data_IF_496108244039
#
_entry.id   IF_496108244039
#
_cell.length_a   1.000
_cell.length_b   1.000
_cell.length_c   1.000
_cell.angle_alpha   90.00
_cell.angle_beta   90.00
_cell.angle_gamma   90.00
#
_symmetry.space_group_name_H-M   'P 1'
#
loop_
_entity.id
_entity.type
_entity.pdbx_description
1 polymer ?
#
# COMPACT_ATOMS: atom_id res chain seq x y z
N UNK A 1 -1.56 -19.03 -38.81
CA UNK A 1 -0.63 -19.18 -37.11
C UNK A 1 0.47 -18.04 -37.25
N UNK A 2 0.07 -17.62 -35.92
CA UNK A 2 0.72 -16.32 -35.42
C UNK A 2 2.24 -16.88 -34.86
N UNK A 3 3.12 -16.26 -35.34
CA UNK A 3 4.03 -16.84 -35.50
C UNK A 3 4.72 -16.16 -34.48
N UNK A 4 4.75 -16.65 -32.96
CA UNK A 4 5.10 -16.06 -31.66
C UNK A 4 6.98 -16.05 -31.94
N UNK A 5 7.29 -15.09 -32.22
CA UNK A 5 8.64 -14.85 -31.98
C UNK A 5 8.85 -14.89 -30.70
N UNK A 6 10.43 -15.84 -29.78
CA UNK A 6 10.18 -15.83 -29.12
C UNK A 6 11.48 -14.63 -28.63
N UNK A 7 10.91 -14.13 -27.70
CA UNK A 7 11.32 -12.80 -27.26
C UNK A 7 13.07 -12.98 -26.84
N UNK A 8 13.78 -12.10 -26.96
CA UNK A 8 15.54 -12.83 -26.81
C UNK A 8 15.09 -11.79 -25.13
N UNK A 9 16.23 -12.68 -24.32
CA UNK A 9 16.11 -12.87 -22.75
C UNK A 9 16.40 -10.89 -22.12
N UNK A 10 17.07 -10.50 -23.14
CA UNK A 10 17.13 -8.72 -22.63
C UNK A 10 15.75 -8.27 -22.82
N UNK A 11 14.88 -8.21 -24.24
CA UNK A 11 13.40 -7.79 -24.29
C UNK A 11 12.44 -7.88 -23.12
N UNK A 12 12.48 -8.98 -22.41
CA UNK A 12 11.85 -9.28 -21.29
C UNK A 12 12.06 -8.93 -20.37
N UNK A 13 13.32 -8.61 -19.94
CA UNK A 13 14.16 -7.86 -18.86
C UNK A 13 13.17 -6.74 -18.69
N UNK A 14 13.21 -5.32 -20.20
CA UNK A 14 12.92 -4.42 -20.61
C UNK A 14 12.11 -4.16 -20.09
N UNK A 15 10.97 -4.76 -20.62
CA UNK A 15 9.84 -4.85 -19.95
C UNK A 15 9.00 -4.81 -18.81
N UNK A 16 9.69 -6.17 -18.39
CA UNK A 16 9.73 -6.03 -16.22
C UNK A 16 9.91 -4.74 -15.41
N UNK A 17 10.90 -4.80 -16.14
CA UNK A 17 12.05 -3.56 -15.38
C UNK A 17 10.98 -1.87 -15.41
N UNK A 18 10.45 -1.80 -16.93
CA UNK A 18 9.85 -0.51 -17.28
C UNK A 18 8.07 -0.32 -16.34
N UNK A 19 7.62 -1.60 -16.32
CA UNK A 19 6.16 -2.05 -15.45
C UNK A 19 6.61 -1.52 -14.12
N UNK A 20 7.54 -2.44 -13.84
CA UNK A 20 7.76 -2.13 -12.13
C UNK A 20 8.38 -0.75 -11.72
N UNK A 21 8.70 -0.13 -12.65
CA UNK A 21 9.35 1.11 -12.22
C UNK A 21 7.99 1.99 -12.04
N UNK A 22 7.08 1.67 -13.04
CA UNK A 22 6.00 2.34 -13.41
C UNK A 22 5.24 2.34 -12.11
N UNK A 23 5.20 0.64 -11.51
CA UNK A 23 4.47 0.50 -10.19
C UNK A 23 5.20 1.61 -9.44
N UNK A 24 6.17 1.56 -8.78
CA UNK A 24 6.93 2.41 -7.71
C UNK A 24 7.02 3.72 -7.77
N UNK A 25 6.87 3.96 -8.86
CA UNK A 25 6.50 6.17 -9.36
C UNK A 25 5.37 5.90 -9.00
N UNK A 26 3.93 5.61 -9.31
CA UNK A 26 3.29 5.49 -8.94
C UNK A 26 2.70 5.68 -7.51
N UNK A 27 3.19 4.54 -6.32
CA UNK A 27 3.46 4.04 -5.38
C UNK A 27 4.12 5.34 -4.25
N UNK A 28 4.93 5.75 -5.33
CA UNK A 28 6.31 7.23 -4.14
C UNK A 28 5.08 8.39 -4.60
N UNK A 29 4.53 8.59 -5.81
CA UNK A 29 3.39 9.81 -5.90
C UNK A 29 2.41 10.07 -4.71
N UNK A 30 1.53 8.47 -4.57
CA UNK A 30 0.49 7.96 -3.25
C UNK A 30 1.38 8.48 -2.20
N UNK A 31 2.56 7.70 -2.10
CA UNK A 31 2.86 8.10 -0.64
C UNK A 31 3.21 9.71 -0.30
N UNK A 32 3.89 10.01 -1.34
CA UNK A 32 4.07 11.61 -1.47
C UNK A 32 3.13 12.82 -1.06
N UNK A 33 1.61 12.31 -1.61
CA UNK A 33 0.92 12.84 -1.29
C UNK A 33 0.02 12.70 -0.30
N UNK A 34 0.06 11.76 0.01
CA UNK A 34 -0.50 11.07 1.47
C UNK A 34 0.18 12.10 2.76
N UNK A 35 1.43 12.02 2.45
CA UNK A 35 2.63 12.22 3.58
C UNK A 35 1.80 14.22 3.05
N UNK A 36 1.93 14.71 2.44
CA UNK A 36 1.61 16.18 2.15
C UNK A 36 0.31 16.43 3.06
N UNK A 37 -0.92 15.61 2.42
CA UNK A 37 -2.38 16.21 3.33
C UNK A 37 -2.46 15.72 4.09
N UNK A 38 -1.48 14.75 4.77
CA UNK A 38 -1.61 14.40 6.19
C UNK A 38 -0.37 15.73 7.09
N UNK A 39 0.17 16.11 6.38
CA UNK A 39 1.00 17.58 7.17
C UNK A 39 -0.02 18.46 6.97
N UNK A 40 -0.41 18.64 5.38
CA UNK A 40 -1.60 19.66 5.95
C UNK A 40 -2.38 19.83 6.65
N UNK A 41 -3.46 18.92 6.75
CA UNK A 41 -4.55 18.85 7.55
C UNK A 41 -3.97 18.87 8.88
N UNK A 42 -3.46 17.97 9.29
CA UNK A 42 -2.23 18.58 10.91
C UNK A 42 -1.92 19.82 11.36
N UNK A 43 -1.75 20.54 10.43
CA UNK A 43 -1.59 21.97 10.64
C UNK A 43 -2.46 22.88 10.74
N UNK A 44 -4.15 22.44 10.14
CA UNK A 44 -5.14 23.69 9.89
C UNK A 44 -6.15 23.02 10.65
N UNK A 45 -6.62 23.89 12.09
CA UNK A 45 -7.48 23.79 13.12
C UNK A 45 -8.36 23.52 12.62
N UNK A 46 -9.28 24.51 11.73
CA UNK A 46 -10.36 24.05 11.01
C UNK A 46 -10.40 23.08 10.84
N UNK A 47 -9.68 21.89 9.65
CA UNK A 47 -9.78 20.62 9.23
C UNK A 47 -9.30 19.58 10.08
N UNK A 48 -8.72 19.79 11.21
CA UNK A 48 -8.97 18.90 12.29
C UNK A 48 -10.00 19.14 12.56
N UNK A 49 -10.80 20.02 13.49
CA UNK A 49 -12.11 20.08 13.70
C UNK A 49 -13.34 19.17 12.68
N UNK A 50 -13.16 19.50 11.59
CA UNK A 50 -14.17 18.57 10.47
C UNK A 50 -14.33 17.26 10.22
N UNK A 51 -12.91 17.13 10.36
CA UNK A 51 -12.65 15.58 10.19
C UNK A 51 -12.78 14.87 11.79
N UNK A 52 -12.08 15.22 12.73
CA UNK A 52 -11.98 14.55 14.10
C UNK A 52 -12.71 15.16 14.66
N UNK A 53 -13.26 15.96 14.91
CA UNK A 53 -14.59 16.86 15.50
C UNK A 53 -16.16 16.27 15.56
N UNK A 54 -16.12 15.90 13.50
CA UNK A 54 -17.07 15.05 13.85
C UNK A 54 -17.05 13.95 13.20
N UNK A 55 -17.50 12.55 14.25
CA UNK A 55 -17.73 11.65 14.05
C UNK A 55 -18.41 10.68 12.61
N UNK A 56 -19.19 11.72 11.92
CA UNK A 56 -19.93 11.23 10.93
C UNK A 56 -18.87 11.19 9.93
N UNK A 57 -17.97 12.12 9.74
CA UNK A 57 -16.90 12.93 8.84
C UNK A 57 -16.28 11.71 8.58
N UNK A 58 -15.60 11.75 10.15
CA UNK A 58 -14.67 10.46 10.14
C UNK A 58 -14.61 9.03 9.67
N UNK A 59 -15.81 8.29 10.10
CA UNK A 59 -16.08 7.15 9.54
C UNK A 59 -16.89 7.09 8.18
N UNK A 60 -17.21 8.38 7.58
CA UNK A 60 -17.64 8.70 6.38
C UNK A 60 -16.14 8.44 5.20
N UNK A 61 -14.92 8.88 5.80
CA UNK A 61 -13.70 9.40 5.45
C UNK A 61 -12.82 7.24 5.32
N UNK A 62 -13.00 6.87 6.57
CA UNK A 62 -13.36 5.39 6.43
C UNK A 62 -13.65 4.27 5.64
N UNK A 63 -15.00 4.91 5.79
CA UNK A 63 -16.18 3.77 4.53
C UNK A 63 -15.23 4.12 2.86
N UNK A 64 -15.71 6.03 2.50
CA UNK A 64 -14.69 5.83 1.32
C UNK A 64 -13.62 5.09 0.85
N UNK A 65 -12.59 5.28 1.62
CA UNK A 65 -11.19 4.58 1.82
C UNK A 65 -11.48 3.34 1.45
N UNK A 66 -12.70 2.20 2.33
CA UNK A 66 -12.22 1.07 1.92
C UNK A 66 -12.91 0.89 0.57
N UNK A 67 -14.63 1.31 0.33
CA UNK A 67 -15.06 1.83 -0.64
C UNK A 67 -14.43 1.75 -1.93
N UNK A 68 -13.67 2.65 -1.82
CA UNK A 68 -12.64 3.12 -3.31
C UNK A 68 -11.38 1.80 -3.43
N UNK A 69 -10.99 1.21 -2.16
CA UNK A 69 -9.90 0.14 -2.35
C UNK A 69 -10.38 -1.35 -3.33
N UNK A 70 -11.80 -1.56 -2.58
CA UNK A 70 -12.49 -2.38 -3.10
C UNK A 70 -12.95 -2.30 -4.45
N UNK A 71 -13.70 -1.07 -4.88
CA UNK A 71 -14.44 -0.57 -6.07
C UNK A 71 -12.84 -1.10 -7.03
N UNK A 72 -12.07 0.07 -7.16
CA UNK A 72 -10.77 -0.05 -7.64
C UNK A 72 -10.24 -1.38 -7.90
N UNK A 73 -9.83 -2.32 -6.96
CA UNK A 73 -9.34 -3.61 -7.24
C UNK A 73 -10.29 -4.63 -7.89
N UNK A 74 -12.04 -4.58 -7.59
CA UNK A 74 -12.92 -5.43 -8.21
C UNK A 74 -12.90 -4.91 -9.62
N UNK A 75 -13.22 -3.42 -10.24
CA UNK A 75 -13.48 -2.86 -11.45
C UNK A 75 -12.63 -2.88 -12.33
N UNK A 76 -11.18 -2.28 -12.18
CA UNK A 76 -9.85 -2.03 -13.04
C UNK A 76 -9.79 -2.41 -13.90
N UNK A 77 -10.01 -3.66 -14.07
CA UNK A 77 -10.33 -4.43 -15.82
C UNK A 77 -11.51 -3.56 -16.47
N UNK A 78 -12.31 -3.11 -16.12
CA UNK A 78 -14.13 -2.44 -16.70
C UNK A 78 -13.34 -0.89 -16.77
N UNK A 79 -12.38 -0.34 -16.19
CA UNK A 79 -12.32 1.20 -15.90
C UNK A 79 -11.69 1.58 -17.30
N UNK A 80 -11.32 2.74 -17.12
CA UNK A 80 -10.29 3.39 -18.33
C UNK A 80 -9.19 4.11 -17.19
N UNK A 81 -8.34 4.13 -18.14
CA UNK A 81 -6.64 4.15 -17.06
C UNK A 81 -6.17 5.43 -16.46
N UNK A 82 -7.39 6.80 -17.35
CA UNK A 82 -7.39 7.84 -16.75
C UNK A 82 -8.23 7.70 -15.24
N UNK A 83 -9.14 7.06 -15.15
CA UNK A 83 -10.20 6.81 -14.20
C UNK A 83 -9.86 6.19 -12.92
N UNK A 84 -8.80 4.84 -13.29
CA UNK A 84 -7.92 4.43 -12.11
C UNK A 84 -7.08 5.21 -11.55
N UNK A 85 -6.38 6.30 -12.11
CA UNK A 85 -5.27 7.02 -11.89
C UNK A 85 -6.16 7.78 -11.16
N UNK A 86 -7.39 8.44 -11.27
CA UNK A 86 -7.79 9.37 -10.70
C UNK A 86 -8.39 8.86 -9.12
N UNK A 87 -9.11 7.84 -9.08
CA UNK A 87 -9.64 6.74 -8.00
C UNK A 87 -8.04 6.62 -7.12
N UNK A 88 -6.88 6.39 -7.65
CA UNK A 88 -5.73 5.83 -6.70
C UNK A 88 -5.23 7.38 -6.32
N UNK A 89 -5.02 8.46 -6.53
CA UNK A 89 -4.81 9.97 -6.26
C UNK A 89 -5.71 10.24 -5.77
N UNK A 90 -7.03 10.20 -5.52
CA UNK A 90 -8.13 10.42 -4.37
C UNK A 90 -8.05 9.68 -3.17
N UNK A 91 -7.77 8.24 -3.79
CA UNK A 91 -7.30 7.33 -2.16
C UNK A 91 -6.05 7.65 -1.68
N UNK A 92 -5.05 8.03 -2.12
CA UNK A 92 -4.19 8.56 -1.48
C UNK A 92 -4.42 10.00 -0.71
N UNK A 93 -5.20 11.10 -1.13
CA UNK A 93 -5.44 12.30 -0.30
C UNK A 93 -6.21 11.78 0.44
N UNK A 94 -7.53 11.08 0.52
CA UNK A 94 -8.20 10.73 1.87
C UNK A 94 -7.43 9.90 3.08
N UNK A 95 -6.51 8.87 2.59
CA UNK A 95 -6.16 8.10 3.28
C UNK A 95 -4.74 9.16 4.47
N UNK A 96 -4.28 10.02 3.52
CA UNK A 96 -3.39 11.31 3.88
C UNK A 96 -4.23 12.19 5.00
N UNK A 97 -5.45 12.46 4.52
CA UNK A 97 -6.08 13.45 5.86
C UNK A 97 -6.75 11.81 7.06
N UNK A 98 -7.14 11.32 6.31
CA UNK A 98 -7.19 10.25 7.67
C UNK A 98 -6.01 9.78 8.68
N UNK A 99 -4.53 9.79 8.03
CA UNK A 99 -3.61 9.63 8.72
C UNK A 99 -3.12 10.64 8.85
N UNK A 100 -3.62 12.25 9.03
CA UNK A 100 -3.10 13.12 10.26
C UNK A 100 -3.24 13.16 11.03
N UNK A 101 -3.99 12.14 11.72
CA UNK A 101 -4.24 11.35 13.54
C UNK A 101 -2.46 11.32 13.46
N UNK A 102 -2.07 11.19 13.28
CA UNK A 102 -1.08 10.87 13.57
C UNK A 102 0.62 11.94 13.59
N UNK A 103 -0.01 12.82 12.92
CA UNK A 103 1.06 14.01 13.66
C UNK A 103 0.37 14.52 14.85
N UNK A 104 -0.43 14.33 15.12
CA UNK A 104 -1.25 15.16 16.51
C UNK A 104 -0.74 14.01 17.84
N UNK A 105 -0.81 12.70 17.09
CA UNK A 105 -0.30 11.55 18.41
C UNK A 105 1.07 11.74 18.62
N UNK A 106 2.06 11.40 17.74
CA UNK A 106 3.48 11.35 17.84
C UNK A 106 4.62 12.41 17.55
N UNK A 107 5.91 12.26 17.75
CA UNK A 107 6.18 13.37 17.45
C UNK A 107 6.88 13.42 16.04
N UNK A 108 7.24 14.15 15.55
CA UNK A 108 7.60 14.80 13.64
C UNK A 108 9.26 13.63 13.57
N UNK A 109 9.80 13.88 15.36
CA UNK A 109 11.29 12.81 14.90
C UNK A 109 10.61 10.96 14.83
N UNK A 110 9.83 10.81 15.54
CA UNK A 110 9.04 9.52 15.39
C UNK A 110 8.75 9.38 14.23
N UNK A 111 7.84 9.98 13.44
CA UNK A 111 7.45 9.81 12.12
C UNK A 111 7.95 9.78 10.91
N UNK A 112 9.10 10.64 10.96
CA UNK A 112 10.47 10.49 10.11
C UNK A 112 11.68 9.15 10.18
N UNK A 113 11.69 9.20 11.61
CA UNK A 113 12.75 8.12 11.98
C UNK A 113 11.96 6.36 11.61
N UNK A 114 10.91 6.66 11.40
CA UNK A 114 9.66 5.46 11.28
C UNK A 114 9.77 5.50 10.11
N UNK A 115 9.34 5.98 8.99
CA UNK A 115 9.46 6.22 7.98
C UNK A 115 10.65 5.79 7.15
N UNK A 116 11.55 6.21 7.78
CA UNK A 116 12.92 5.79 6.91
C UNK A 116 13.35 4.04 7.20
N UNK A 117 13.01 3.62 8.54
CA UNK A 117 12.87 2.43 8.70
C UNK A 117 12.06 1.47 8.01
N UNK A 118 10.64 1.81 7.67
CA UNK A 118 9.88 1.58 6.59
C UNK A 118 10.12 1.65 5.48
N UNK A 119 10.50 2.72 4.88
CA UNK A 119 11.32 2.64 3.60
C UNK A 119 12.46 1.68 3.28
N UNK A 120 13.27 1.19 4.32
CA UNK A 120 14.48 0.54 4.06
C UNK A 120 13.92 -0.98 4.06
N UNK A 121 13.28 -1.40 4.98
CA UNK A 121 12.74 -2.67 5.67
C UNK A 121 11.89 -2.83 3.96
N UNK A 122 11.00 -2.27 3.35
CA UNK A 122 10.21 -2.47 2.20
C UNK A 122 10.97 -2.08 1.21
N UNK A 123 12.02 -1.80 0.76
CA UNK A 123 12.83 -1.93 -0.07
C UNK A 123 13.65 -3.21 -0.12
N UNK A 124 13.98 -3.76 1.15
CA UNK A 124 14.69 -4.86 1.21
C UNK A 124 13.58 -6.10 1.19
N UNK A 125 12.91 -5.97 1.40
CA UNK A 125 11.66 -7.36 1.26
C UNK A 125 11.51 -7.13 -0.12
N UNK A 126 11.41 -5.90 -0.87
CA UNK A 126 10.66 -5.75 -2.55
C UNK A 126 12.06 -6.14 -3.63
N UNK A 127 13.30 -5.85 -2.83
CA UNK A 127 14.18 -6.58 -3.61
C UNK A 127 14.68 -7.91 -3.61
N UNK A 128 14.14 -8.73 -2.41
CA UNK A 128 14.33 -9.83 -2.25
C UNK A 128 12.98 -10.68 -2.96
N UNK A 129 11.73 -10.18 -2.66
CA UNK A 129 10.87 -10.35 -3.75
C UNK A 129 11.16 -10.58 -5.53
N UNK A 130 11.51 -9.46 -5.56
CA UNK A 130 12.35 -9.48 -7.26
C UNK A 130 13.86 -10.29 -7.33
N UNK A 131 14.25 -10.47 -6.92
CA UNK A 131 15.70 -11.47 -7.29
C UNK A 131 15.17 -13.02 -6.82
N UNK A 132 14.51 -13.25 -5.96
CA UNK A 132 14.53 -14.93 -5.32
C UNK A 132 13.69 -15.80 -6.48
N UNK A 133 14.38 -16.50 -6.47
CA UNK A 133 14.21 -17.50 -6.74
C UNK A 133 12.97 -18.76 -6.58
N UNK A 134 12.86 -18.74 -5.58
CA UNK A 134 11.60 -19.26 -4.40
C UNK A 134 10.25 -18.69 -5.20
N UNK A 135 9.45 -20.10 -5.42
CA UNK A 135 8.34 -19.59 -5.23
C UNK A 135 7.43 -18.61 -4.24
N UNK A 136 6.59 -17.77 -3.93
CA UNK A 136 6.57 -17.39 -2.83
C UNK A 136 4.75 -17.45 -2.29
N UNK A 137 4.00 -18.11 -3.56
CA UNK A 137 2.30 -17.80 -3.76
C UNK A 137 2.08 -18.32 -2.43
N UNK A 138 2.40 -19.46 -1.83
CA UNK A 138 2.53 -20.85 -0.84
C UNK A 138 2.56 -19.54 0.44
N UNK A 139 3.50 -18.75 0.86
CA UNK A 139 3.89 -17.93 1.67
C UNK A 139 3.38 -16.89 1.59
N UNK A 140 2.41 -15.93 0.42
CA UNK A 140 1.29 -15.02 0.21
C UNK A 140 0.09 -15.88 0.80
N UNK A 141 -0.37 -16.07 0.14
CA UNK A 141 -1.91 -17.32 0.85
C UNK A 141 -1.64 -17.30 2.54
N UNK A 142 -0.38 -18.00 3.03
CA UNK A 142 -0.25 -17.74 4.29
C UNK A 142 -0.81 -16.30 5.03
N UNK A 143 0.65 -15.45 4.32
CA UNK A 143 0.36 -14.04 5.15
C UNK A 143 -0.86 -13.09 5.04
N UNK A 144 -1.94 -13.87 3.37
CA UNK A 144 -3.13 -12.78 3.65
C UNK A 144 -3.93 -13.28 4.41
N UNK A 145 -4.08 -14.83 5.01
CA UNK A 145 -4.74 -15.00 6.22
C UNK A 145 -4.21 -14.32 7.48
N UNK A 146 -2.89 -14.21 7.67
CA UNK A 146 -2.76 -13.43 8.71
C UNK A 146 -2.98 -11.84 8.72
N UNK A 147 -3.09 -11.46 7.86
CA UNK A 147 -3.27 -9.98 7.73
C UNK A 147 -5.28 -9.93 8.00
N UNK A 148 -6.35 -11.00 7.28
CA UNK A 148 -7.58 -11.36 8.20
C UNK A 148 -7.45 -11.44 9.43
N UNK A 149 -6.55 -12.46 10.30
CA UNK A 149 -5.82 -12.63 11.90
C UNK A 149 -5.89 -10.90 12.52
N UNK A 150 -5.46 -10.45 11.75
CA UNK A 150 -4.75 -9.21 12.61
C UNK A 150 -6.00 -8.23 12.42
N UNK A 151 -6.98 -7.92 11.18
CA UNK A 151 -7.99 -7.17 11.05
C UNK A 151 -9.00 -7.50 12.00
N UNK A 152 -9.13 -9.01 12.13
CA UNK A 152 -10.15 -9.23 13.42
C UNK A 152 -9.96 -8.89 14.82
N UNK A 153 -8.32 -8.68 15.12
CA UNK A 153 -8.13 -9.24 16.49
C UNK A 153 -7.81 -7.33 16.65
N UNK A 154 -7.58 -7.00 15.58
CA UNK A 154 -7.50 -5.07 15.35
C UNK A 154 -9.64 -4.41 15.98
N UNK A 155 -10.16 -4.94 15.14
CA UNK A 155 -11.23 -5.04 15.60
C UNK A 155 -11.98 -5.36 17.26
N UNK A 156 -11.80 -6.47 17.69
CA UNK A 156 -11.61 -7.29 18.82
C UNK A 156 -11.03 -6.19 19.70
N UNK A 157 -10.20 -5.75 19.47
CA UNK A 157 -9.20 -4.60 20.52
C UNK A 157 -9.77 -3.09 20.39
N UNK A 158 -10.21 -3.29 19.91
CA UNK A 158 -11.47 -1.76 19.89
C UNK A 158 -12.31 -1.92 20.88
N UNK A 159 -12.81 -2.82 21.27
CA UNK A 159 -14.30 -3.26 22.22
C UNK A 159 -12.88 -3.46 23.81
N UNK A 160 -11.98 -4.16 23.70
CA UNK A 160 -11.01 -4.92 25.05
C UNK A 160 -10.61 -3.61 25.61
N UNK A 161 -9.80 -2.82 24.09
CA UNK A 161 -8.77 -1.44 24.42
C UNK A 161 -7.69 -2.02 24.99
N UNK A 162 -6.84 -2.89 24.82
CA UNK A 162 -5.66 -3.78 25.64
C UNK A 162 -3.92 -2.75 24.73
N UNK A 163 -3.80 -2.23 25.67
CA UNK A 163 -2.04 -1.99 24.86
C UNK A 163 -1.40 -2.60 24.73
N UNK A 164 -1.29 -4.12 25.66
CA UNK A 164 -0.73 -5.55 25.39
C UNK A 164 -1.18 -6.44 24.02
N UNK A 165 -2.00 -6.11 23.52
CA UNK A 165 -2.78 -6.60 22.27
C UNK A 165 -2.31 -5.84 21.17
N UNK A 166 -2.72 -4.66 21.40
CA UNK A 166 -1.99 -3.74 20.36
C UNK A 166 -0.61 -3.85 19.58
N UNK A 167 0.15 -4.21 20.85
CA UNK A 167 1.65 -4.15 20.73
C UNK A 167 2.36 -5.25 19.90
N UNK A 168 1.36 -6.84 20.62
CA UNK A 168 1.54 -7.98 19.33
C UNK A 168 0.68 -7.79 18.48
N UNK A 169 -0.38 -7.44 18.15
CA UNK A 169 -0.76 -7.03 16.59
C UNK A 169 0.20 -6.43 15.62
N UNK A 170 0.49 -5.62 16.23
CA UNK A 170 1.96 -4.66 15.55
C UNK A 170 2.99 -5.44 15.34
N UNK A 171 3.49 -6.19 16.19
CA UNK A 171 4.55 -7.15 15.82
C UNK A 171 4.49 -8.14 14.66
N UNK A 172 3.07 -8.96 14.83
CA UNK A 172 2.48 -9.79 14.05
C UNK A 172 2.53 -9.17 12.85
N UNK A 173 1.55 -7.79 12.79
CA UNK A 173 1.67 -7.03 11.26
C UNK A 173 2.71 -6.62 10.79
N UNK A 174 3.65 -6.29 11.36
CA UNK A 174 5.19 -6.14 10.72
C UNK A 174 6.08 -7.55 10.17
N UNK A 175 5.35 -8.38 10.71
CA UNK A 175 6.39 -9.98 9.99
C UNK A 175 5.02 -10.08 8.90
N UNK A 176 3.66 -9.95 8.84
CA UNK A 176 3.03 -10.30 7.75
C UNK A 176 3.09 -9.32 6.71
N UNK A 177 3.29 -8.05 6.50
CA UNK A 177 3.82 -6.66 5.41
C UNK A 177 4.82 -7.46 5.15
N UNK A 178 5.71 -7.75 6.25
CA UNK A 178 7.05 -8.07 5.16
C UNK A 178 6.94 -9.01 4.27
N UNK A 179 5.88 -10.15 4.68
CA UNK A 179 6.05 -11.17 3.80
C UNK A 179 4.91 -11.13 2.50
N UNK A 180 4.17 -10.38 2.81
CA UNK A 180 3.17 -9.64 1.81
C UNK A 180 3.75 -8.67 1.07
N UNK A 181 4.65 -8.10 1.37
CA UNK A 181 5.49 -6.99 0.75
C UNK A 181 6.42 -7.42 -0.62
N UNK A 182 7.17 -8.72 -0.64
CA UNK A 182 8.08 -9.43 -1.01
C UNK A 182 7.19 -10.15 -1.88
N UNK A 183 6.11 -11.23 -1.35
CA UNK A 183 4.92 -11.24 -2.18
C UNK A 183 4.64 -11.08 -3.18
N UNK A 184 4.13 -9.50 -3.05
CA UNK A 184 3.21 -8.70 -4.12
C UNK A 184 4.22 -8.33 -5.45
N UNK A 185 5.35 -8.20 -4.72
CA UNK A 185 6.75 -7.42 -5.20
C UNK A 185 6.79 -8.71 -6.02
N UNK A 186 7.05 -9.88 -5.51
CA UNK A 186 7.44 -11.08 -6.80
C UNK A 186 6.07 -11.31 -8.28
N UNK A 187 4.82 -10.86 -7.34
CA UNK A 187 3.33 -10.88 -8.29
C UNK A 187 3.18 -10.47 -9.04
N UNK A 188 3.92 -8.70 -9.05
CA UNK A 188 4.25 -8.05 -10.01
C UNK A 188 4.91 -8.19 -11.11
N UNK A 189 5.98 -8.84 -10.61
CA UNK A 189 7.26 -9.51 -11.92
C UNK A 189 6.62 -10.49 -12.54
N UNK A 190 5.76 -11.62 -12.01
CA UNK A 190 4.83 -12.43 -12.55
C UNK A 190 4.46 -11.99 -13.28
N UNK A 191 2.87 -10.84 -13.02
CA UNK A 191 2.24 -10.02 -14.13
C UNK A 191 3.00 -9.16 -15.12
N UNK A 192 4.08 -8.45 -15.02
CA UNK A 192 4.64 -8.23 -15.88
C UNK A 192 5.46 -9.27 -17.13
N UNK A 193 5.21 -10.33 -16.46
CA UNK A 193 6.13 -11.39 -17.49
C UNK A 193 5.01 -12.12 -17.94
N UNK A 194 3.86 -11.97 -17.85
CA UNK A 194 2.54 -12.66 -18.81
C UNK A 194 2.06 -11.67 -19.17
N UNK A 195 2.55 -10.55 -19.29
CA UNK A 195 1.60 -9.34 -20.75
C UNK A 195 1.83 -10.05 -21.66
N UNK A 196 1.37 -10.08 -22.71
CA UNK A 196 0.82 -10.46 -24.39
C UNK A 196 1.91 -8.95 -24.73
N UNK A 197 2.70 -9.66 -25.78
CA UNK A 197 3.16 -8.43 -26.87
C UNK A 197 2.60 -7.48 -27.50
N UNK A 198 2.30 -6.33 -27.42
CA UNK A 198 1.55 -5.35 -28.21
C UNK A 198 0.91 -4.87 -27.47
N UNK A 199 0.59 -4.99 -25.82
CA UNK A 199 -0.68 -4.74 -25.20
C UNK A 199 -0.45 -3.43 -25.14
N UNK A 200 -2.16 -3.02 -25.19
CA UNK A 200 -2.42 -1.69 -25.17
C UNK A 200 -1.76 -0.83 -23.93
N UNK A 201 -1.20 0.28 -24.00
CA UNK A 201 -0.55 1.32 -23.07
C UNK A 201 -1.83 1.25 -21.87
N UNK A 202 -2.78 1.66 -22.07
CA UNK A 202 -3.77 1.54 -21.03
C UNK A 202 -4.37 0.39 -20.44
N UNK A 203 -3.99 -0.79 -20.84
CA UNK A 203 -3.77 -1.95 -19.97
C UNK A 203 -2.35 -2.38 -19.44
N UNK A 204 -1.40 -2.26 -19.66
CA UNK A 204 -0.43 -1.33 -18.81
C UNK A 204 -0.55 -0.73 -17.87
N UNK A 205 -0.92 0.91 -17.82
CA UNK A 205 -0.79 1.69 -16.77
C UNK A 205 -2.13 1.31 -15.79
N UNK A 206 -3.22 0.58 -16.01
CA UNK A 206 -4.41 -0.50 -15.27
C UNK A 206 -3.41 -1.18 -14.16
N UNK A 207 -2.51 -1.78 -14.43
CA UNK A 207 -1.67 -2.80 -14.22
C UNK A 207 -0.82 -2.22 -13.76
N UNK A 208 -0.31 -1.16 -13.90
CA UNK A 208 0.47 -0.52 -13.32
C UNK A 208 0.14 0.26 -11.29
N UNK A 209 -1.23 0.55 -11.95
CA UNK A 209 -2.08 1.48 -11.05
C UNK A 209 -2.11 0.51 -10.11
N UNK A 210 -2.71 -0.79 -10.23
CA UNK A 210 -3.13 -1.52 -9.19
C UNK A 210 -2.14 -2.49 -7.98
N UNK A 211 -0.72 -2.50 -9.00
CA UNK A 211 0.52 -2.86 -8.81
C UNK A 211 0.71 -1.76 -7.31
N UNK A 212 -0.06 -0.47 -7.54
CA UNK A 212 1.08 0.56 -7.20
C UNK A 212 0.29 0.81 -5.88
N UNK A 213 -0.97 0.14 -5.76
CA UNK A 213 -2.08 0.36 -4.95
C UNK A 213 -2.18 -1.18 -3.77
N UNK A 214 -1.31 -1.98 -4.58
CA UNK A 214 -1.31 -3.33 -3.31
C UNK A 214 0.19 -3.15 -2.64
N UNK A 215 0.98 -2.13 -3.06
CA UNK A 215 2.48 -1.78 -2.44
C UNK A 215 2.27 -0.75 -1.61
N UNK A 216 1.38 0.29 -2.07
CA UNK A 216 0.89 1.34 -1.03
C UNK A 216 0.47 1.12 0.36
N UNK A 217 -0.48 0.06 -0.26
CA UNK A 217 -1.52 -0.87 0.93
C UNK A 217 -0.33 -1.48 1.70
N UNK A 218 0.60 -2.08 1.58
CA UNK A 218 1.63 -2.80 2.13
C UNK A 218 2.49 -1.72 3.06
N UNK A 219 2.82 -0.76 2.29
CA UNK A 219 3.71 0.06 3.31
C UNK A 219 2.95 1.05 4.36
N UNK A 220 1.94 1.36 3.83
CA UNK A 220 1.03 2.13 4.93
C UNK A 220 0.80 1.42 6.00
N UNK A 221 0.63 0.39 5.76
CA UNK A 221 0.29 -0.61 7.09
C UNK A 221 1.41 -1.16 7.77
N UNK A 222 2.41 -1.29 7.20
CA UNK A 222 4.10 -1.64 7.79
C UNK A 222 3.97 -0.51 8.09
N UNK A 223 4.43 0.75 7.78
CA UNK A 223 4.27 2.43 8.45
C UNK A 223 3.97 1.94 9.75
N UNK A 224 2.83 2.14 9.69
CA UNK A 224 1.60 2.52 11.16
C UNK A 224 1.85 1.40 11.79
N UNK A 225 2.23 0.10 11.60
CA UNK A 225 2.39 -1.14 12.59
C UNK A 225 4.11 -0.81 13.15
N UNK A 226 4.91 -0.34 12.64
CA UNK A 226 6.63 0.05 13.18
C UNK A 226 6.32 1.55 13.71
N UNK A 227 5.63 2.64 13.21
CA UNK A 227 5.23 3.51 14.63
C UNK A 227 4.55 3.60 15.62
N UNK A 228 3.51 2.34 15.49
CA UNK A 228 2.76 1.61 16.65
C UNK A 228 4.22 1.52 17.68
N UNK A 229 5.37 0.68 17.03
CA UNK A 229 6.43 -0.01 17.92
C UNK A 229 7.20 0.94 18.77
N UNK A 230 7.83 1.78 17.43
CA UNK A 230 9.01 2.66 17.85
C UNK A 230 8.46 4.13 18.12
N UNK A 231 6.88 4.43 17.63
CA UNK A 231 6.83 6.03 17.70
C UNK A 231 6.57 6.40 19.42
N UNK A 232 7.65 7.30 19.91
CA UNK A 232 7.26 8.35 21.14
C UNK A 232 5.85 9.31 20.98
N UNK A 233 4.91 8.91 21.95
CA UNK A 233 3.81 9.78 21.45
C UNK A 233 3.77 11.06 22.62
N UNK A 234 3.07 12.11 22.16
CA UNK A 234 3.18 13.49 22.40
C UNK A 234 2.10 13.28 23.55
#
# INVERSE_FOLDING_TARGET
MQNSIPYSKSQTQIMVNEFIRSVYNWMAIGLGLTGFVAFYVSNSQTLINIIFGNKLVFFGLIIAELGLVFYLSARVQKIQASTATAMFVVYSALNGATLSFIFLVYTSSSITSTFFICSATFITCSVYGMITKRDLTSLGGFMAMGLIGIIIASVVNLFIRSSGMSMVISYIGVLVFVGLTAYDTQKLKHMALSQPAGIDAGVVRKGAILGALSLYLDFINLFLMLLRILGDRR
#
